data_IF_986287447357
#
_entry.id   IF_986287447357
#
_cell.length_a   1.000
_cell.length_b   1.000
_cell.length_c   1.000
_cell.angle_alpha   90.00
_cell.angle_beta   90.00
_cell.angle_gamma   90.00
#
_symmetry.space_group_name_H-M   'P 1'
#
loop_
_entity.id
_entity.type
_entity.pdbx_description
1 polymer ?
#
# COMPACT_ATOMS: atom_id res chain seq x y z
N UNK A 1 7.18 21.34 -31.83
CA UNK A 1 6.18 21.98 -30.87
C UNK A 1 5.97 21.01 -30.41
N UNK A 2 6.16 20.11 -28.50
CA UNK A 2 5.11 19.48 -28.64
C UNK A 2 4.07 19.86 -27.93
N UNK A 3 2.98 18.24 -28.35
CA UNK A 3 1.28 19.31 -27.97
C UNK A 3 0.79 19.18 -26.56
N UNK A 4 0.40 20.35 -26.11
CA UNK A 4 -0.76 20.12 -24.66
C UNK A 4 -0.98 18.60 -24.26
N UNK A 5 -0.29 18.39 -23.32
CA UNK A 5 -1.32 16.91 -22.88
C UNK A 5 -2.39 17.35 -22.30
N UNK A 6 -3.81 17.11 -22.92
CA UNK A 6 -5.15 17.22 -22.51
C UNK A 6 -5.03 17.44 -20.89
N UNK A 7 -5.71 18.30 -20.46
CA UNK A 7 -6.11 18.03 -19.15
C UNK A 7 -7.65 17.61 -19.19
N UNK A 8 -7.56 15.93 -19.09
CA UNK A 8 -8.80 15.16 -18.38
C UNK A 8 -9.16 15.73 -17.63
N UNK A 9 -10.22 16.90 -17.84
CA UNK A 9 -11.34 17.16 -17.19
C UNK A 9 -12.64 16.05 -17.24
N UNK A 10 -12.78 15.27 -16.50
CA UNK A 10 -14.17 14.71 -16.51
C UNK A 10 -14.67 13.22 -15.71
N UNK A 11 -14.20 13.07 -14.84
CA UNK A 11 -15.19 12.47 -14.15
C UNK A 11 -15.01 12.15 -11.97
N UNK A 12 -15.92 12.27 -11.62
CA UNK A 12 -15.78 11.90 -9.81
C UNK A 12 -15.03 10.52 -9.47
N UNK A 13 -14.16 10.19 -10.46
CA UNK A 13 -13.41 9.24 -10.17
C UNK A 13 -12.24 9.06 -9.25
N UNK A 14 -11.66 8.10 -8.67
CA UNK A 14 -10.35 8.46 -7.52
C UNK A 14 -8.84 8.85 -8.96
N UNK A 15 -8.24 9.59 -8.07
CA UNK A 15 -7.12 10.27 -9.24
C UNK A 15 -6.23 9.32 -9.48
N UNK A 16 -6.09 8.95 -10.70
CA UNK A 16 -5.26 8.37 -11.14
C UNK A 16 -3.64 8.23 -11.29
N UNK A 17 -2.72 8.10 -10.76
CA UNK A 17 -1.83 7.78 -10.35
C UNK A 17 -0.59 7.00 -11.22
N UNK A 18 0.57 7.15 -11.38
CA UNK A 18 1.36 6.58 -12.45
C UNK A 18 3.12 6.77 -11.81
N UNK A 19 2.97 6.59 -10.73
CA UNK A 19 4.57 6.76 -9.79
C UNK A 19 5.28 6.46 -9.63
N UNK A 20 6.72 6.29 -10.17
CA UNK A 20 7.64 4.89 -10.36
C UNK A 20 8.22 4.59 -8.67
N UNK A 21 8.20 5.49 -7.65
CA UNK A 21 8.95 5.91 -6.10
C UNK A 21 8.13 6.60 -5.60
N UNK A 22 7.08 6.68 -4.91
CA UNK A 22 6.36 7.42 -3.86
C UNK A 22 6.43 7.23 -2.54
N UNK A 23 6.45 8.11 -1.93
CA UNK A 23 6.16 8.15 -0.15
C UNK A 23 5.11 8.40 -0.23
N UNK A 24 4.34 7.38 0.39
CA UNK A 24 2.77 7.49 1.26
C UNK A 24 2.47 7.31 2.25
N UNK A 25 1.40 7.63 2.82
CA UNK A 25 1.29 7.44 4.21
C UNK A 25 -0.60 7.05 4.21
N UNK A 26 -0.64 6.39 5.05
CA UNK A 26 -1.97 5.83 5.52
C UNK A 26 -2.53 5.94 6.71
N UNK A 27 -3.63 6.59 6.32
CA UNK A 27 -5.00 7.27 7.18
C UNK A 27 -6.00 6.49 6.80
N UNK A 28 -6.93 6.75 7.89
CA UNK A 28 -8.38 6.15 8.11
C UNK A 28 -8.54 4.99 7.41
N UNK A 29 -8.14 4.14 8.97
CA UNK A 29 -7.62 2.73 8.85
C UNK A 29 -9.22 2.18 8.89
N UNK A 30 -9.49 1.20 8.20
CA UNK A 30 -11.13 0.43 8.53
C UNK A 30 -10.27 -0.72 8.30
N UNK A 31 -10.65 -1.69 9.44
CA UNK A 31 -10.15 -3.40 9.40
C UNK A 31 -11.89 -3.92 9.39
N UNK A 32 -11.98 -4.52 8.55
CA UNK A 32 -13.32 -5.77 8.37
C UNK A 32 -13.06 -7.34 8.35
N UNK A 33 -13.00 -7.07 9.55
CA UNK A 33 -12.67 -8.95 9.85
C UNK A 33 -13.70 -10.20 8.72
N UNK A 34 -14.83 -9.57 9.10
CA UNK A 34 -15.67 -10.50 8.48
C UNK A 34 -16.36 -9.75 6.93
N UNK A 35 -17.02 -10.99 5.94
CA UNK A 35 -17.44 -10.52 4.74
C UNK A 35 -18.78 -9.33 5.10
N UNK A 36 -18.76 -7.94 4.39
CA UNK A 36 -19.82 -7.19 4.53
C UNK A 36 -20.40 -6.85 3.43
N UNK A 37 -21.91 -6.73 3.55
CA UNK A 37 -22.74 -6.04 2.32
C UNK A 37 -22.79 -4.54 2.49
N UNK A 38 -22.30 -4.24 1.18
CA UNK A 38 -22.93 -2.75 0.79
C UNK A 38 -24.00 -2.68 -0.22
N UNK A 39 -25.18 -2.12 0.45
CA UNK A 39 -26.25 -1.60 -0.63
C UNK A 39 -25.96 -0.31 -1.05
N UNK A 40 -25.78 -0.36 -2.56
CA UNK A 40 -25.49 0.77 -3.46
C UNK A 40 -26.85 1.45 -3.16
N UNK A 41 -26.78 2.74 -2.43
CA UNK A 41 -28.09 3.42 -2.81
C UNK A 41 -28.90 4.07 -3.57
N UNK A 42 -27.92 4.10 -4.83
CA UNK A 42 -28.63 4.47 -6.53
C UNK A 42 -29.45 3.64 -6.80
N UNK A 43 -29.52 2.45 -6.97
CA UNK A 43 -30.22 0.78 -7.43
C UNK A 43 -30.29 0.00 -6.27
N UNK A 44 -30.18 0.33 -5.04
CA UNK A 44 -30.49 -0.80 -4.32
C UNK A 44 -29.75 -2.22 -4.14
N UNK A 45 -28.54 -2.17 -5.16
CA UNK A 45 -27.80 -3.37 -5.74
C UNK A 45 -26.77 -4.34 -4.25
N UNK A 46 -27.15 -5.26 -3.79
CA UNK A 46 -26.14 -5.38 -2.73
C UNK A 46 -24.82 -6.32 -3.59
N UNK A 47 -23.53 -5.55 -3.02
CA UNK A 47 -22.52 -6.22 -3.01
C UNK A 47 -21.74 -6.79 -1.85
N UNK A 48 -21.53 -8.30 -1.74
CA UNK A 48 -20.87 -8.65 -0.58
C UNK A 48 -19.32 -8.25 -0.96
N UNK A 49 -19.15 -7.34 -0.34
CA UNK A 49 -16.98 -7.34 0.25
C UNK A 49 -16.68 -8.54 0.91
N UNK A 50 -15.81 -8.95 0.83
CA UNK A 50 -14.65 -9.91 1.16
C UNK A 50 -14.07 -9.25 2.71
N UNK A 51 -13.46 -10.07 3.82
CA UNK A 51 -12.96 -9.24 4.69
C UNK A 51 -11.78 -8.72 4.06
N UNK A 52 -11.42 -7.39 4.66
CA UNK A 52 -10.58 -6.35 3.91
C UNK A 52 -9.60 -5.31 5.45
N UNK A 53 -8.96 -4.90 5.06
CA UNK A 53 -8.28 -3.48 5.55
C UNK A 53 -9.03 -2.52 4.19
N UNK A 54 -9.70 -1.53 4.58
CA UNK A 54 -9.11 -0.38 4.00
C UNK A 54 -8.84 0.67 4.74
N UNK A 55 -8.09 1.39 3.73
CA UNK A 55 -7.22 2.91 4.23
C UNK A 55 -7.17 3.96 2.87
N UNK A 56 -7.66 4.88 3.54
CA UNK A 56 -7.07 6.10 2.82
C UNK A 56 -5.14 6.08 2.51
N UNK A 57 -4.84 6.56 1.66
CA UNK A 57 -3.45 6.35 0.88
C UNK A 57 -3.08 7.99 0.99
N UNK A 58 -2.01 8.30 1.57
CA UNK A 58 -1.73 9.89 0.81
C UNK A 58 -0.50 10.10 0.50
N UNK A 59 -0.43 10.50 -0.80
CA UNK A 59 1.02 10.99 -1.45
C UNK A 59 1.62 11.72 -0.32
N UNK A 60 2.79 11.65 -0.19
CA UNK A 60 3.65 12.68 0.70
C UNK A 60 4.85 12.81 -0.16
N UNK A 61 5.33 12.12 -0.87
CA UNK A 61 6.09 12.99 -1.61
C UNK A 61 6.00 11.79 -3.11
N UNK A 62 6.22 12.31 -3.90
CA UNK A 62 5.88 11.24 -5.63
C UNK A 62 7.02 11.02 -6.07
N UNK A 63 8.53 11.36 -5.77
CA UNK A 63 9.75 11.36 -6.15
C UNK A 63 10.04 11.88 -7.42
N UNK A 64 9.09 12.72 -8.43
CA UNK A 64 9.35 13.41 -8.86
C UNK A 64 9.49 15.23 -8.55
N UNK A 65 8.62 15.73 -9.44
CA UNK A 65 8.85 17.25 -9.22
C UNK A 65 7.76 17.58 -8.44
N UNK A 66 7.26 16.55 -7.44
CA UNK A 66 6.24 17.29 -6.30
C UNK A 66 4.72 17.71 -6.71
N UNK A 67 4.62 16.87 -8.47
CA UNK A 67 3.60 17.47 -9.05
C UNK A 67 2.02 16.74 -8.53
N UNK A 68 2.51 15.56 -7.90
CA UNK A 68 0.90 14.87 -7.40
C UNK A 68 1.29 14.82 -5.47
N UNK A 69 1.95 15.66 -5.23
CA UNK A 69 1.74 15.25 -3.35
C UNK A 69 0.73 16.00 -2.56
N UNK A 70 0.06 15.34 -2.00
CA UNK A 70 -0.96 15.48 -1.36
C UNK A 70 -2.27 14.54 -1.87
N UNK A 71 -1.94 14.05 -3.00
CA UNK A 71 -3.09 13.21 -3.71
C UNK A 71 -3.60 12.09 -2.75
N UNK A 72 -4.91 12.05 -2.25
CA UNK A 72 -5.00 11.00 -1.50
C UNK A 72 -5.94 10.07 -2.60
N UNK A 73 -5.86 8.73 -2.35
CA UNK A 73 -6.58 7.75 -3.28
C UNK A 73 -6.69 6.23 -1.50
N UNK A 74 -8.10 5.58 -2.03
CA UNK A 74 -8.47 4.48 -1.65
C UNK A 74 -7.80 3.57 -1.61
N UNK A 75 -7.69 2.55 -1.02
CA UNK A 75 -6.72 1.10 -0.77
C UNK A 75 -7.33 0.26 -0.33
N UNK A 76 -7.64 -1.03 -0.59
CA UNK A 76 -7.98 -2.27 0.35
C UNK A 76 -7.55 -3.41 0.07
N UNK A 77 -6.70 -4.21 1.27
CA UNK A 77 -6.06 -5.29 1.39
C UNK A 77 -6.77 -6.15 1.93
N UNK A 78 -7.16 -7.02 0.86
CA UNK A 78 -8.00 -8.44 1.33
C UNK A 78 -7.69 -9.34 1.89
N UNK A 79 -7.67 -9.94 2.90
CA UNK A 79 -7.87 -11.22 3.04
C UNK A 79 -7.73 -12.59 2.10
N UNK A 80 -6.91 -13.51 2.16
CA UNK A 80 -7.07 -14.70 1.53
C UNK A 80 -8.00 -15.81 2.31
N UNK A 81 -9.02 -16.34 1.21
CA UNK A 81 -9.56 -17.55 1.68
C UNK A 81 -8.62 -18.57 1.82
N UNK A 82 -8.47 -19.48 2.66
CA UNK A 82 -8.11 -20.79 2.45
C UNK A 82 -8.71 -22.19 1.92
N UNK A 83 -8.17 -23.40 1.70
CA UNK A 83 -8.81 -24.30 1.51
C UNK A 83 -9.85 -24.59 2.00
N UNK A 84 -9.69 -24.16 3.40
CA UNK A 84 -10.64 -24.51 4.25
C UNK A 84 -12.05 -23.84 4.36
N UNK A 85 -11.96 -22.53 3.78
CA UNK A 85 -12.92 -21.87 3.59
C UNK A 85 -12.41 -20.49 5.21
N UNK A 86 -11.10 -20.80 5.39
CA UNK A 86 -11.01 -19.39 6.33
C UNK A 86 -10.50 -18.80 5.75
N UNK A 87 -10.77 -17.20 6.08
CA UNK A 87 -9.69 -15.92 6.08
C UNK A 87 -8.76 -16.19 6.85
N UNK A 88 -7.68 -15.42 6.02
CA UNK A 88 -6.21 -15.13 6.97
C UNK A 88 -5.43 -14.29 5.63
N UNK A 89 -4.11 -14.05 6.86
CA UNK A 89 -3.40 -12.89 5.85
C UNK A 89 -2.37 -13.85 5.60
N UNK A 90 -1.78 -13.79 4.25
CA UNK A 90 -0.98 -15.42 2.97
C UNK A 90 0.17 -13.65 2.56
N UNK A 91 1.44 -14.66 3.02
CA UNK A 91 3.07 -13.97 2.89
C UNK A 91 2.56 -13.52 1.39
N UNK A 92 2.26 -14.19 0.15
CA UNK A 92 2.33 -14.08 -1.56
C UNK A 92 0.89 -13.33 -1.61
N UNK A 93 0.88 -11.92 -0.81
CA UNK A 93 -0.81 -11.65 -1.15
C UNK A 93 -0.35 -10.14 -0.39
N UNK A 94 -0.75 -8.61 -1.16
CA UNK A 94 -0.48 -7.86 -1.05
C UNK A 94 -0.68 -7.25 0.77
N UNK A 95 -1.92 -7.86 1.22
CA UNK A 95 -1.88 -7.78 2.61
C UNK A 95 -0.69 -8.86 3.13
N UNK A 96 -0.10 -9.87 2.45
CA UNK A 96 1.12 -10.09 3.38
C UNK A 96 2.20 -9.38 3.08
N UNK A 97 2.39 -8.74 2.14
CA UNK A 97 3.52 -7.55 2.04
C UNK A 97 3.36 -6.86 2.36
N UNK A 98 2.39 -6.14 2.66
CA UNK A 98 2.13 -4.72 3.67
C UNK A 98 2.24 -5.14 5.53
N UNK A 99 2.21 -6.34 5.38
CA UNK A 99 2.60 -6.83 6.77
C UNK A 99 4.13 -7.55 7.13
N UNK A 100 4.67 -7.43 6.02
CA UNK A 100 5.97 -7.62 6.34
C UNK A 100 6.38 -6.06 6.21
N UNK A 101 6.37 -5.37 5.30
CA UNK A 101 6.34 -4.15 5.36
C UNK A 101 6.34 -3.43 7.18
N UNK A 102 5.32 -3.90 7.45
CA UNK A 102 5.02 -2.79 8.75
C UNK A 102 5.22 -3.82 10.28
N UNK A 103 5.29 -5.42 9.79
CA UNK A 103 6.08 -6.36 11.34
C UNK A 103 6.60 -7.58 10.39
N UNK A 104 8.26 -6.81 10.23
CA UNK A 104 9.42 -7.68 9.69
C UNK A 104 8.93 -8.97 10.13
N UNK A 105 9.25 -10.05 9.64
CA UNK A 105 9.45 -11.12 10.37
C UNK A 105 8.21 -12.15 10.59
N UNK A 106 6.94 -11.58 10.60
CA UNK A 106 5.41 -11.93 10.87
C UNK A 106 5.17 -13.10 10.48
N UNK A 107 5.93 -14.14 9.44
CA UNK A 107 5.18 -14.91 9.04
C UNK A 107 6.30 -16.17 9.43
N UNK A 108 7.35 -15.56 10.06
CA UNK A 108 8.45 -16.52 10.21
C UNK A 108 8.88 -16.36 11.58
N UNK A 109 7.81 -15.82 12.78
CA UNK A 109 7.86 -15.30 14.27
C UNK A 109 6.26 -15.86 14.66
N UNK A 110 5.88 -16.55 14.67
CA UNK A 110 4.44 -16.39 15.91
C UNK A 110 3.69 -15.81 17.31
N UNK A 111 5.52 -15.10 17.51
CA UNK A 111 5.25 -14.12 18.65
C UNK A 111 4.76 -12.52 18.19
N UNK A 112 5.26 -12.75 17.15
CA UNK A 112 4.61 -11.18 16.40
C UNK A 112 3.42 -10.77 16.31
N UNK A 113 2.47 -10.12 16.95
CA UNK A 113 1.50 -9.90 17.00
C UNK A 113 0.57 -9.51 15.21
N UNK A 114 -0.87 -10.03 15.13
CA UNK A 114 -1.71 -9.67 13.94
C UNK A 114 -1.62 -8.35 13.84
N UNK A 115 -1.58 -7.90 12.77
CA UNK A 115 -1.35 -6.02 12.01
C UNK A 115 -2.99 -6.04 12.25
N UNK A 116 -2.90 -4.99 12.83
CA UNK A 116 -3.97 -4.15 13.73
C UNK A 116 -4.14 -2.90 12.72
N UNK A 117 -5.46 -2.10 12.84
CA UNK A 117 -5.65 -0.91 11.95
C UNK A 117 -4.84 -0.05 12.77
N UNK A 118 -4.73 0.16 13.85
CA UNK A 118 -3.77 1.23 14.53
C UNK A 118 -2.34 0.98 14.26
N UNK A 119 -1.64 -0.24 13.97
CA UNK A 119 -0.23 -0.28 13.08
C UNK A 119 -0.50 0.41 12.00
N UNK A 120 -1.47 0.59 11.17
CA UNK A 120 -1.27 1.10 9.63
C UNK A 120 -1.99 2.72 9.75
N UNK A 121 -2.11 3.15 10.97
CA UNK A 121 -2.79 4.17 11.29
C UNK A 121 -1.53 5.30 11.36
N UNK A 122 -1.18 6.22 10.02
CA UNK A 122 0.09 7.06 9.83
C UNK A 122 1.11 6.60 9.22
N UNK A 123 0.59 5.29 9.21
CA UNK A 123 2.49 4.20 8.59
C UNK A 123 2.74 4.96 7.05
N UNK A 124 4.65 4.82 7.16
CA UNK A 124 4.38 5.22 6.21
C UNK A 124 5.72 4.64 4.97
N UNK A 125 5.53 4.61 3.97
CA UNK A 125 6.38 3.35 2.79
C UNK A 125 6.52 4.06 2.07
N UNK A 126 7.35 3.59 1.42
CA UNK A 126 7.81 4.02 -0.18
C UNK A 126 7.16 2.64 -1.15
N UNK A 127 6.44 3.26 -1.97
CA UNK A 127 5.63 2.17 -3.26
C UNK A 127 5.53 2.84 -4.37
N UNK A 128 5.37 2.08 -5.55
CA UNK A 128 5.16 2.14 -6.30
C UNK A 128 3.59 2.12 -6.80
N UNK A 129 3.20 3.75 -7.34
CA UNK A 129 1.70 3.66 -7.50
C UNK A 129 1.51 3.34 -8.79
N UNK A 130 0.47 2.91 -9.22
CA UNK A 130 0.05 2.22 -10.89
C UNK A 130 -1.43 2.89 -11.09
N UNK A 131 -1.92 2.88 -12.41
CA UNK A 131 -3.30 3.33 -12.20
C UNK A 131 -3.76 1.65 -12.70
N UNK A 132 -4.92 1.78 -11.34
CA UNK A 132 -5.85 0.53 -11.03
C UNK A 132 -6.81 0.13 -12.33
N UNK A 133 -6.67 -0.90 -13.29
CA UNK A 133 -7.64 -1.26 -14.58
C UNK A 133 -8.83 -1.90 -13.44
N UNK A 134 -9.78 -1.62 -13.60
CA UNK A 134 -10.93 -2.88 -13.43
C UNK A 134 -11.01 -4.20 -14.40
N UNK A 135 -10.58 -5.24 -14.47
CA UNK A 135 -10.64 -6.65 -15.45
C UNK A 135 -11.14 -6.90 -16.21
N UNK A 136 -12.85 -6.36 -16.03
CA UNK A 136 -13.73 -6.69 -16.54
C UNK A 136 -14.11 -5.62 -17.56
N UNK A 137 -13.82 -4.57 -17.60
CA UNK A 137 -14.35 -3.03 -18.64
C UNK A 137 -12.84 -2.81 -19.17
N UNK A 138 -11.45 -3.09 -18.77
CA UNK A 138 -10.13 -1.97 -18.80
C UNK A 138 -10.14 -0.80 -18.83
N UNK A 139 -11.33 -0.30 -17.88
CA UNK A 139 -11.40 0.96 -17.61
C UNK A 139 -10.11 1.14 -16.55
N UNK A 140 -9.74 2.57 -16.54
CA UNK A 140 -8.92 2.88 -14.86
C UNK A 140 -9.66 3.54 -14.59
N UNK A 141 -9.99 2.91 -13.11
CA UNK A 141 -11.01 3.18 -12.05
C UNK A 141 -10.19 4.20 -10.75
N UNK A 142 -8.97 4.03 -10.87
CA UNK A 142 -8.06 4.81 -9.65
C UNK A 142 -6.82 4.29 -9.57
N UNK A 143 -6.04 4.93 -8.35
CA UNK A 143 -5.40 4.36 -8.05
C UNK A 143 -4.89 3.02 -7.19
N UNK A 144 -3.90 2.26 -7.32
CA UNK A 144 -2.86 1.47 -6.89
C UNK A 144 -2.01 1.24 -6.03
N UNK A 145 -1.50 0.45 -4.88
CA UNK A 145 -0.36 0.07 -4.79
C UNK A 145 0.35 -1.03 -5.82
N UNK A 146 1.53 -0.81 -5.82
CA UNK A 146 2.15 -2.08 -6.27
C UNK A 146 3.07 -2.57 -5.21
N UNK A 147 2.05 -3.95 -5.03
CA UNK A 147 2.98 -4.45 -3.93
C UNK A 147 4.06 -5.23 -3.50
N UNK A 148 4.49 -5.55 -4.98
CA UNK A 148 5.76 -6.01 -5.17
C UNK A 148 7.27 -4.87 -4.61
N UNK A 149 6.57 -3.67 -4.54
CA UNK A 149 7.68 -2.34 -4.53
C UNK A 149 7.14 -1.94 -3.32
N UNK A 150 6.70 -2.52 -2.22
CA UNK A 150 6.71 -1.67 -0.82
C UNK A 150 7.43 -2.16 0.12
N UNK A 151 8.21 -1.02 0.30
CA UNK A 151 9.38 -1.04 0.88
C UNK A 151 9.00 -0.20 2.26
N UNK A 152 10.03 -0.50 3.65
CA UNK A 152 9.65 0.56 4.77
C UNK A 152 10.74 1.82 4.40
N UNK A 153 9.44 2.81 5.10
CA UNK A 153 10.38 4.49 4.96
C UNK A 153 11.51 3.84 5.90
N UNK A 154 12.90 4.19 5.40
CA UNK A 154 14.03 4.00 6.05
C UNK A 154 14.01 4.77 7.40
N UNK A 155 13.66 4.79 8.94
CA UNK A 155 13.57 4.74 10.03
C UNK A 155 14.83 5.48 10.40
N UNK A 156 15.31 6.69 10.51
CA UNK A 156 16.52 7.29 11.35
C UNK A 156 17.34 5.66 12.03
N UNK A 157 16.89 4.78 12.98
CA UNK A 157 17.46 4.25 13.77
C UNK A 157 17.88 2.84 12.95
N UNK A 158 17.33 2.66 11.75
CA UNK A 158 18.54 1.73 10.36
C UNK A 158 19.12 2.44 9.30
N UNK A 159 19.05 4.05 9.42
CA UNK A 159 20.39 4.01 8.81
C UNK A 159 21.31 4.51 9.66
N UNK A 160 21.07 4.64 10.90
CA UNK A 160 22.25 4.40 11.94
C UNK A 160 22.81 3.24 11.93
N UNK A 161 22.26 2.00 12.19
CA UNK A 161 23.05 0.34 11.85
C UNK A 161 23.63 0.59 10.76
N UNK A 162 23.03 1.00 9.30
CA UNK A 162 23.48 0.60 8.34
C UNK A 162 24.60 1.47 8.07
N UNK A 163 24.69 2.59 8.85
CA UNK A 163 26.12 2.89 8.65
C UNK A 163 27.22 2.62 9.70
N UNK A 164 26.68 2.13 10.33
CA UNK A 164 27.86 1.82 11.90
C UNK A 164 28.35 0.25 11.29
N UNK A 165 27.27 -0.64 10.45
CA UNK A 165 28.01 -1.86 9.92
C UNK A 165 29.13 -1.51 8.66
N UNK A 166 28.83 -0.35 7.89
CA UNK A 166 29.95 -0.14 6.93
C UNK A 166 30.98 0.58 7.51
N UNK A 167 31.25 1.25 8.31
CA UNK A 167 32.86 1.55 8.97
C UNK A 167 33.46 0.34 9.62
N UNK A 168 32.72 -0.65 10.18
CA UNK A 168 33.48 -1.77 10.54
C UNK A 168 34.41 -2.55 10.06
N UNK A 169 34.53 -2.70 8.29
CA UNK A 169 35.65 -3.66 7.87
C UNK A 169 36.48 -2.91 6.96
N UNK A 170 36.91 -1.28 7.55
CA UNK A 170 38.26 -0.90 6.77
C UNK A 170 39.47 -0.85 7.27
N UNK A 171 38.86 -1.09 9.02
CA UNK A 171 40.45 -1.17 9.63
C UNK A 171 41.43 -2.20 9.55
N UNK A 172 40.90 -3.35 9.13
CA UNK A 172 41.72 -4.78 9.01
C UNK A 172 42.24 -5.26 7.84
N UNK A 173 42.90 -4.00 7.16
CA UNK A 173 43.82 -4.34 5.97
C UNK A 173 45.48 -3.83 6.64
N UNK A 174 46.08 -5.36 7.80
CA UNK A 174 47.80 -5.02 7.90
C UNK A 174 48.81 -4.38 7.10
N UNK A 175 49.37 -3.69 7.30
CA UNK A 175 50.56 -2.92 6.10
C UNK A 175 51.55 -4.36 5.58
#
# INVERSE_FOLDING_TARGET
MPLPRSKDDGTGGAPVLNLGNARVKLFDVEEHEQPYTVTRERDGAEFTFDPNFKCSVEVIDDGNDGADNGTTFFESFKYKKDKKGKWHNQENSKLGALTLVVKPGYFDDDSIPALVADDLEGFEMLCRVKPSRNPNTGAITGSTIDWETMQPVPTPEKVAAAVSEAEEDFDEIPF
#
